data_IF_173591626039
#
_entry.id   IF_173591626039
#
_cell.length_a   1.000
_cell.length_b   1.000
_cell.length_c   1.000
_cell.angle_alpha   90.00
_cell.angle_beta   90.00
_cell.angle_gamma   90.00
#
_symmetry.space_group_name_H-M   'P 1'
#
loop_
_entity.id
_entity.type
_entity.pdbx_description
1 polymer ?
#
# COMPACT_ATOMS: atom_id res chain seq x y z
N UNK A 1 53.88 -0.79 76.87
CA UNK A 1 55.11 -0.90 75.48
C UNK A 1 54.51 0.35 74.93
N UNK A 2 54.77 1.74 74.65
CA UNK A 2 54.35 2.58 74.04
C UNK A 2 55.25 3.14 72.71
N UNK A 3 54.96 3.12 71.24
CA UNK A 3 56.17 3.28 70.06
C UNK A 3 54.76 3.72 69.23
N UNK A 4 54.41 5.10 69.18
CA UNK A 4 54.90 6.31 68.22
C UNK A 4 55.23 5.95 67.07
N UNK A 5 54.43 6.31 65.88
CA UNK A 5 55.06 6.68 64.40
C UNK A 5 53.87 7.64 63.83
N UNK A 6 53.66 8.70 63.59
CA UNK A 6 53.16 9.00 62.53
C UNK A 6 54.43 9.77 61.57
N UNK A 7 54.16 10.10 60.58
CA UNK A 7 53.29 10.17 59.43
C UNK A 7 53.78 10.30 58.01
N UNK A 8 52.35 10.12 56.99
CA UNK A 8 52.93 10.53 55.41
C UNK A 8 51.42 11.53 55.22
N UNK A 9 51.73 12.48 55.07
CA UNK A 9 50.23 13.25 54.08
C UNK A 9 50.90 13.16 52.28
N UNK A 10 50.32 12.31 51.66
CA UNK A 10 50.43 12.16 49.96
C UNK A 10 49.44 13.60 49.00
N UNK A 11 50.12 14.44 49.14
CA UNK A 11 49.12 15.05 47.90
C UNK A 11 48.96 15.13 47.01
N UNK A 12 48.12 14.35 46.23
CA UNK A 12 48.01 13.94 44.92
C UNK A 12 47.36 14.91 44.22
N UNK A 13 47.98 16.05 43.61
CA UNK A 13 47.18 17.21 42.77
C UNK A 13 46.90 16.42 41.70
N UNK A 14 45.50 16.11 40.84
CA UNK A 14 45.10 15.59 39.83
C UNK A 14 44.77 16.86 39.09
N UNK A 15 45.96 17.58 38.14
CA UNK A 15 45.13 18.51 36.83
C UNK A 15 44.72 17.61 35.77
N UNK A 16 43.35 17.29 36.23
CA UNK A 16 42.52 16.93 35.13
C UNK A 16 42.23 18.08 33.86
N UNK A 17 43.89 17.96 32.79
CA UNK A 17 43.40 18.61 31.85
C UNK A 17 42.78 17.16 30.67
N UNK A 18 41.70 16.93 30.25
CA UNK A 18 41.53 16.54 29.74
C UNK A 18 40.39 16.88 28.35
N UNK A 19 40.48 16.51 27.25
CA UNK A 19 39.84 17.53 26.20
C UNK A 19 38.06 16.96 25.91
N UNK A 20 37.70 18.46 26.26
CA UNK A 20 36.35 18.48 25.21
C UNK A 20 36.49 17.86 23.66
N UNK A 21 36.57 17.12 23.47
CA UNK A 21 35.98 16.48 22.04
C UNK A 21 34.24 16.72 22.13
N UNK A 22 34.11 17.85 21.91
CA UNK A 22 32.90 18.15 21.26
C UNK A 22 32.70 17.32 19.93
N UNK A 23 32.83 15.83 20.11
CA UNK A 23 32.55 15.00 18.61
C UNK A 23 31.25 15.36 17.99
N UNK A 24 30.85 17.03 17.04
CA UNK A 24 29.76 17.11 16.45
C UNK A 24 29.86 15.39 15.65
N UNK A 25 29.09 14.59 16.39
CA UNK A 25 28.80 13.36 15.38
C UNK A 25 27.52 13.55 13.93
N UNK A 26 28.41 14.11 13.09
CA UNK A 26 28.01 14.56 11.64
C UNK A 26 27.05 13.74 11.65
N UNK A 27 25.78 13.04 11.89
CA UNK A 27 25.04 12.23 11.57
C UNK A 27 24.44 12.42 9.98
N UNK A 28 24.68 11.86 8.82
CA UNK A 28 25.04 11.42 7.43
C UNK A 28 23.11 11.13 7.42
N UNK A 29 21.86 12.35 7.05
CA UNK A 29 21.25 11.57 6.95
C UNK A 29 20.85 10.92 5.41
N UNK A 30 19.67 10.49 5.06
CA UNK A 30 19.13 10.32 3.82
C UNK A 30 19.04 11.33 2.72
N UNK A 31 18.70 12.75 3.43
CA UNK A 31 18.77 13.66 2.48
C UNK A 31 20.02 14.33 2.29
N UNK A 32 21.43 14.38 3.13
CA UNK A 32 22.70 14.30 3.06
C UNK A 32 23.51 13.57 2.18
N UNK A 33 22.52 12.45 2.15
CA UNK A 33 23.42 11.50 1.07
C UNK A 33 22.73 11.54 0.00
N UNK A 34 21.59 12.12 -0.41
CA UNK A 34 21.11 12.29 -1.22
C UNK A 34 21.46 13.76 -2.32
N UNK A 35 21.80 14.51 -1.34
CA UNK A 35 22.27 15.95 -1.79
C UNK A 35 24.02 15.95 -2.02
N UNK A 36 24.91 14.97 -2.03
CA UNK A 36 26.36 14.23 -2.19
C UNK A 36 26.06 13.58 -3.64
N UNK A 37 24.79 13.20 -4.32
CA UNK A 37 24.77 12.14 -5.03
C UNK A 37 24.22 13.02 -6.35
N UNK A 38 25.04 13.22 -7.24
CA UNK A 38 25.16 13.60 -8.80
C UNK A 38 23.40 13.17 -9.21
N UNK A 39 23.23 11.79 -9.15
CA UNK A 39 21.92 11.69 -9.77
C UNK A 39 20.90 12.06 -8.83
N UNK A 40 20.50 12.04 -7.82
CA UNK A 40 19.40 12.69 -7.04
C UNK A 40 18.62 14.48 -7.11
N UNK A 41 19.68 15.13 -7.93
CA UNK A 41 19.80 16.51 -7.67
C UNK A 41 18.05 17.14 -7.66
N UNK A 42 17.08 16.31 -8.91
CA UNK A 42 15.47 16.35 -9.21
C UNK A 42 15.19 16.36 -8.09
N UNK A 43 15.65 15.14 -7.11
CA UNK A 43 14.81 14.60 -6.14
C UNK A 43 14.62 15.62 -4.94
N UNK A 44 16.11 16.17 -4.63
CA UNK A 44 16.30 17.09 -3.51
C UNK A 44 16.12 18.40 -3.51
N UNK A 45 15.60 18.81 -5.02
CA UNK A 45 15.02 20.12 -5.41
C UNK A 45 13.72 19.77 -5.10
N UNK A 46 13.29 18.70 -5.13
CA UNK A 46 11.41 18.10 -5.02
C UNK A 46 11.55 18.09 -3.55
N UNK A 47 12.21 17.77 -2.44
CA UNK A 47 12.11 17.57 -1.36
C UNK A 47 12.40 18.64 -0.46
N UNK A 48 13.09 19.61 -0.74
CA UNK A 48 13.16 20.97 -0.31
C UNK A 48 12.02 22.14 -0.80
N UNK A 49 11.40 21.64 -1.74
CA UNK A 49 10.13 22.62 -2.96
C UNK A 49 8.77 22.05 -1.83
N UNK A 50 8.65 20.54 -1.45
CA UNK A 50 7.81 20.36 -0.72
C UNK A 50 8.09 20.54 0.44
N UNK A 51 9.45 20.75 1.29
CA UNK A 51 9.54 21.17 2.74
C UNK A 51 9.63 20.01 3.64
N UNK A 52 9.58 18.93 2.87
CA UNK A 52 10.17 17.68 3.19
C UNK A 52 11.34 17.72 3.58
N UNK A 53 12.38 18.14 3.84
CA UNK A 53 13.73 17.87 4.17
C UNK A 53 13.69 17.35 5.33
N UNK A 54 13.07 18.57 6.44
CA UNK A 54 13.12 18.12 8.23
C UNK A 54 12.96 16.77 8.67
N UNK A 55 11.74 16.59 7.68
CA UNK A 55 11.51 15.31 7.74
C UNK A 55 11.86 14.09 7.48
N UNK A 56 12.86 14.10 6.74
CA UNK A 56 13.29 12.96 6.05
C UNK A 56 14.52 13.12 6.87
N UNK A 57 15.31 14.35 7.40
CA UNK A 57 16.38 14.57 8.21
C UNK A 57 15.79 14.08 9.95
N UNK A 58 14.56 13.63 10.13
CA UNK A 58 14.21 13.11 11.30
C UNK A 58 15.16 12.01 11.67
N UNK A 59 14.68 11.69 12.72
CA UNK A 59 15.17 10.44 13.50
C UNK A 59 15.58 8.58 12.85
N UNK A 60 14.56 8.61 11.63
CA UNK A 60 13.98 6.97 11.64
C UNK A 60 13.78 6.26 12.10
N UNK A 61 14.11 4.91 11.65
CA UNK A 61 14.34 4.54 10.13
C UNK A 61 13.90 4.83 9.15
N UNK A 62 14.05 4.79 7.75
CA UNK A 62 13.47 5.40 6.84
C UNK A 62 14.27 4.41 5.38
N UNK A 63 12.75 3.96 4.70
CA UNK A 63 13.71 3.22 3.23
C UNK A 63 13.47 4.22 2.58
N UNK A 64 14.11 5.21 1.07
CA UNK A 64 13.66 6.22 0.32
C UNK A 64 13.80 5.37 -0.94
N UNK A 65 12.83 5.10 -2.22
CA UNK A 65 12.79 4.87 -3.05
C UNK A 65 13.48 5.72 -4.07
N UNK A 66 14.36 6.43 -3.94
CA UNK A 66 14.72 7.73 -5.29
C UNK A 66 15.12 7.45 -6.45
N UNK A 67 13.73 8.23 -6.92
CA UNK A 67 14.00 7.86 -8.39
C UNK A 67 15.22 8.76 -8.62
N UNK A 68 16.10 8.22 -10.16
CA UNK A 68 17.00 9.00 -10.82
C UNK A 68 16.78 10.13 -11.59
N UNK A 69 17.78 11.12 -11.49
CA UNK A 69 17.10 12.12 -12.72
C UNK A 69 16.59 11.99 -13.84
N UNK A 70 17.24 10.85 -14.55
CA UNK A 70 16.74 9.81 -15.78
C UNK A 70 15.10 9.25 -15.42
N UNK A 71 15.32 9.28 -14.65
CA UNK A 71 13.60 8.48 -13.99
C UNK A 71 12.66 9.76 -14.17
N UNK A 72 12.87 11.04 -13.26
CA UNK A 72 12.14 12.44 -13.73
C UNK A 72 12.04 12.71 -15.33
N UNK A 73 13.12 12.34 -15.61
CA UNK A 73 12.82 12.83 -17.49
C UNK A 73 12.18 12.09 -18.07
N UNK A 74 12.02 11.18 -17.69
CA UNK A 74 11.47 10.19 -18.54
C UNK A 74 9.54 10.26 -18.10
N UNK A 75 9.42 10.25 -16.87
CA UNK A 75 8.12 10.57 -16.32
C UNK A 75 7.59 11.94 -16.68
N UNK A 76 8.75 13.20 -16.85
CA UNK A 76 8.14 14.61 -17.01
C UNK A 76 7.82 14.47 -18.34
N UNK A 77 8.37 13.30 -19.57
CA UNK A 77 8.23 13.33 -20.90
C UNK A 77 6.83 12.40 -21.29
N UNK A 78 6.86 11.96 -20.63
CA UNK A 78 5.31 10.72 -21.11
C UNK A 78 4.10 11.35 -20.61
N UNK A 79 4.72 12.03 -19.66
CA UNK A 79 3.25 12.91 -18.88
C UNK A 79 3.02 14.09 -19.79
N UNK A 80 3.84 14.54 -20.81
CA UNK A 80 4.08 15.73 -21.49
C UNK A 80 3.98 17.16 -20.32
N UNK A 81 5.16 16.93 -18.98
CA UNK A 81 4.89 17.75 -18.17
C UNK A 81 6.10 18.40 -18.32
N UNK A 82 6.69 19.48 -17.66
CA UNK A 82 8.00 20.25 -17.45
C UNK A 82 8.17 20.21 -15.75
N UNK A 83 9.38 20.28 -15.90
CA UNK A 83 9.69 20.12 -14.50
C UNK A 83 9.06 21.19 -13.28
N UNK A 84 8.95 22.24 -13.58
CA UNK A 84 7.82 23.37 -13.02
C UNK A 84 6.92 23.12 -12.77
N UNK A 85 6.18 22.27 -13.85
CA UNK A 85 4.63 21.52 -13.17
C UNK A 85 4.98 20.45 -12.46
N UNK A 86 5.78 19.58 -12.18
CA UNK A 86 5.43 18.68 -11.10
C UNK A 86 6.11 19.33 -9.82
N UNK A 87 7.07 20.16 -9.76
CA UNK A 87 7.50 21.54 -8.43
C UNK A 87 6.50 22.02 -8.13
N UNK A 88 4.99 21.95 -8.98
CA UNK A 88 4.15 23.04 -8.67
C UNK A 88 3.06 22.19 -8.05
N UNK A 89 3.14 20.70 -8.21
CA UNK A 89 2.03 19.85 -7.78
C UNK A 89 1.61 19.79 -6.55
N UNK A 90 0.35 20.15 -6.11
CA UNK A 90 -0.11 20.13 -4.58
C UNK A 90 -0.09 19.21 -4.04
N UNK A 91 0.17 17.52 -5.03
CA UNK A 91 0.49 16.50 -4.93
C UNK A 91 1.75 15.98 -4.41
N UNK A 92 2.74 17.06 -4.92
CA UNK A 92 4.16 16.87 -4.88
C UNK A 92 5.07 16.14 -3.33
N UNK A 93 4.01 16.53 -2.17
CA UNK A 93 4.33 15.98 -1.00
C UNK A 93 4.37 14.40 -0.96
N UNK A 94 2.96 14.31 -1.08
CA UNK A 94 2.29 13.27 -1.27
C UNK A 94 3.00 12.25 -2.29
N UNK A 95 3.31 12.84 -3.46
CA UNK A 95 4.45 11.55 -4.33
C UNK A 95 5.75 11.43 -3.58
N UNK A 96 6.10 12.28 -2.89
CA UNK A 96 7.18 12.20 -2.75
C UNK A 96 7.33 11.27 -1.36
N UNK A 97 6.20 11.33 -0.54
CA UNK A 97 6.02 10.19 0.48
C UNK A 97 5.46 8.71 0.27
N UNK A 98 5.07 8.74 -0.80
CA UNK A 98 4.80 7.58 -1.42
C UNK A 98 6.14 6.60 -2.02
N UNK A 99 7.61 7.19 -2.01
CA UNK A 99 8.83 7.02 -1.99
C UNK A 99 9.22 6.08 -0.66
N UNK A 100 9.13 6.42 0.26
CA UNK A 100 9.35 6.33 1.70
C UNK A 100 8.59 5.64 2.26
N UNK A 101 9.36 4.25 2.96
CA UNK A 101 8.47 3.51 4.20
C UNK A 101 9.20 3.73 5.32
N UNK A 102 8.31 4.03 6.21
CA UNK A 102 8.57 4.39 7.57
C UNK A 102 9.68 3.15 8.47
N UNK A 103 10.34 2.44 7.92
CA UNK A 103 11.28 2.04 8.12
C UNK A 103 12.58 1.23 7.58
N UNK A 104 13.11 0.19 8.35
CA UNK A 104 14.72 0.15 7.52
C UNK A 104 14.60 -0.82 6.88
N UNK A 105 14.89 -1.54 5.39
CA UNK A 105 14.65 -2.25 4.46
C UNK A 105 15.63 -1.98 3.56
N UNK A 106 16.82 -3.08 3.90
CA UNK A 106 18.29 -2.82 2.95
C UNK A 106 17.75 -3.83 1.74
N UNK A 107 18.35 -3.95 0.70
CA UNK A 107 18.10 -5.14 -0.20
C UNK A 107 17.51 -6.45 0.10
N UNK A 108 18.23 -7.21 1.34
CA UNK A 108 17.98 -8.04 1.73
C UNK A 108 16.98 -8.28 2.65
N UNK A 109 16.14 -7.38 3.56
CA UNK A 109 15.20 -7.71 3.96
C UNK A 109 13.86 -6.96 3.08
N UNK A 110 14.45 -6.26 2.28
CA UNK A 110 13.50 -6.05 0.57
C UNK A 110 13.04 -7.12 -0.56
N UNK A 111 14.33 -7.97 -0.48
CA UNK A 111 14.27 -9.22 -1.09
C UNK A 111 13.32 -10.18 -0.48
N UNK A 112 13.52 -10.32 0.93
CA UNK A 112 12.76 -11.23 1.70
C UNK A 112 11.21 -11.27 1.50
N UNK A 113 10.93 -10.02 1.88
CA UNK A 113 9.45 -9.32 1.46
C UNK A 113 9.23 -9.73 0.40
N UNK A 114 9.62 -9.57 -0.59
CA UNK A 114 9.43 -9.89 -2.22
C UNK A 114 9.45 -10.92 -2.41
N UNK A 115 9.69 -11.63 -1.65
CA UNK A 115 10.07 -13.18 -2.00
C UNK A 115 8.94 -14.35 -1.07
N UNK A 116 8.42 -13.54 -0.01
CA UNK A 116 7.45 -14.32 0.44
C UNK A 116 6.33 -14.74 -0.29
N UNK A 117 5.36 -15.88 0.59
CA UNK A 117 4.97 -17.27 -0.10
C UNK A 117 3.39 -16.33 -0.66
N UNK A 118 2.94 -15.18 0.63
CA UNK A 118 1.39 -14.66 0.24
C UNK A 118 1.93 -13.21 -0.07
N UNK A 119 1.85 -12.87 -1.46
CA UNK A 119 1.17 -11.64 -2.14
C UNK A 119 1.00 -10.22 -1.26
N UNK A 120 -0.31 -10.60 -0.20
CA UNK A 120 -0.30 -9.98 0.63
C UNK A 120 0.68 -9.27 1.63
N UNK A 121 1.99 -10.57 1.67
CA UNK A 121 2.74 -10.02 2.88
C UNK A 121 3.87 -9.39 2.13
N UNK A 122 3.85 -9.30 0.84
CA UNK A 122 4.61 -8.24 -0.41
C UNK A 122 4.41 -7.12 -0.28
N UNK A 123 3.12 -6.22 0.28
CA UNK A 123 2.49 -5.09 0.10
C UNK A 123 3.29 -4.16 1.62
N UNK A 124 4.07 -3.50 1.12
CA UNK A 124 4.49 -2.58 2.57
C UNK A 124 4.22 -1.11 2.30
N UNK A 125 3.43 -0.36 3.68
CA UNK A 125 3.15 0.72 3.63
C UNK A 125 4.12 1.57 3.07
N UNK A 126 3.85 3.08 2.99
CA UNK A 126 4.55 4.32 3.11
C UNK A 126 4.47 4.63 3.80
N UNK A 127 4.80 6.05 3.51
CA UNK A 127 4.95 7.30 4.89
C UNK A 127 3.22 7.99 4.15
N UNK A 128 3.30 8.22 2.91
CA UNK A 128 1.82 8.45 2.46
C UNK A 128 0.65 7.74 3.10
N UNK A 129 0.71 6.20 3.14
CA UNK A 129 -0.05 5.64 4.11
C UNK A 129 -0.78 4.50 3.56
N UNK A 130 -0.35 4.92 1.83
CA UNK A 130 -0.80 3.81 0.83
C UNK A 130 0.06 2.48 0.56
N UNK A 131 -0.27 1.23 0.55
CA UNK A 131 0.58 0.27 0.21
C UNK A 131 1.78 0.55 -0.93
N UNK A 132 2.60 -0.26 -1.62
CA UNK A 132 3.74 -0.29 -2.49
C UNK A 132 4.01 -2.12 -2.45
N UNK A 133 4.32 -2.78 -3.96
CA UNK A 133 4.41 -3.61 -3.73
C UNK A 133 5.81 -4.35 -4.24
N UNK A 134 6.42 -4.96 -3.42
CA UNK A 134 7.98 -5.17 -3.63
C UNK A 134 7.52 -6.47 -3.95
N UNK A 135 8.38 -6.96 -5.17
CA UNK A 135 8.73 -7.57 -6.65
C UNK A 135 9.83 -7.96 -6.63
N UNK A 136 9.93 -9.36 -7.19
CA UNK A 136 11.23 -9.64 -7.61
C UNK A 136 11.30 -10.10 -9.23
N UNK A 137 11.78 -9.21 -10.41
CA UNK A 137 11.79 -9.92 -11.51
C UNK A 137 13.24 -10.37 -12.08
N UNK A 138 13.21 -12.10 -11.87
CA UNK A 138 14.48 -12.75 -11.85
C UNK A 138 15.31 -12.19 -10.53
N UNK A 139 16.30 -11.19 -10.64
CA UNK A 139 17.51 -11.01 -9.90
C UNK A 139 17.06 -9.63 -9.59
N UNK A 140 16.33 -8.71 -10.22
CA UNK A 140 16.13 -7.39 -9.90
C UNK A 140 14.66 -7.38 -9.26
N UNK A 141 15.32 -6.37 -7.97
CA UNK A 141 14.07 -5.81 -6.80
C UNK A 141 13.39 -4.71 -7.33
N UNK A 142 12.07 -4.83 -7.80
CA UNK A 142 11.29 -3.84 -7.96
C UNK A 142 10.09 -3.16 -7.11
N UNK A 143 9.66 -2.27 -7.10
CA UNK A 143 8.74 -2.10 -5.99
C UNK A 143 7.82 -0.97 -7.01
N UNK A 144 6.82 -1.59 -6.83
CA UNK A 144 5.61 -1.81 -7.82
C UNK A 144 5.94 -2.12 -9.37
N UNK A 145 6.06 -1.02 -9.92
CA UNK A 145 6.91 -1.50 -11.58
C UNK A 145 8.07 -0.66 -11.49
N UNK A 146 8.75 0.23 -10.69
CA UNK A 146 10.03 0.36 -10.71
C UNK A 146 10.80 -0.68 -10.49
N UNK A 147 12.17 -0.38 -11.28
CA UNK A 147 13.07 -1.06 -10.90
C UNK A 147 13.92 -0.48 -9.93
N UNK A 148 14.71 -1.19 -9.12
CA UNK A 148 15.84 -0.82 -8.30
C UNK A 148 17.34 -0.66 -8.86
N UNK A 149 17.66 -0.08 -9.67
CA UNK A 149 18.75 -0.09 -10.30
C UNK A 149 20.24 0.39 -9.24
N UNK A 150 20.03 0.43 -8.33
CA UNK A 150 21.06 0.47 -7.27
C UNK A 150 20.53 0.47 -5.70
N UNK A 151 20.87 -0.93 -4.77
CA UNK A 151 20.68 -0.75 -3.62
C UNK A 151 21.43 -0.45 -2.36
N UNK A 152 21.05 -0.23 -1.64
CA UNK A 152 21.71 -0.22 0.08
C UNK A 152 22.74 1.09 -0.06
N UNK A 153 22.08 2.30 -0.46
CA UNK A 153 23.06 3.59 -0.43
C UNK A 153 22.62 3.85 1.24
N UNK A 154 23.64 3.51 1.77
CA UNK A 154 22.95 3.55 3.36
C UNK A 154 23.34 5.16 4.40
N UNK A 155 22.65 5.18 4.82
CA UNK A 155 22.52 7.27 5.44
C UNK A 155 22.02 6.45 7.53
N UNK A 156 22.44 7.52 8.31
CA UNK A 156 22.29 6.96 9.56
C UNK A 156 20.88 6.89 10.31
N UNK A 157 19.84 7.47 9.24
CA UNK A 157 18.74 7.47 9.74
C UNK A 157 17.97 6.61 8.76
N UNK A 158 18.63 5.70 8.27
CA UNK A 158 17.92 4.99 7.03
C UNK A 158 18.55 4.47 5.83
N UNK A 159 17.99 3.75 4.66
CA UNK A 159 18.47 3.40 3.30
C UNK A 159 18.05 3.97 2.25
N UNK A 160 18.82 4.12 1.28
CA UNK A 160 18.03 4.87 0.01
C UNK A 160 18.73 3.57 -1.54
N UNK A 161 17.32 3.30 -2.21
CA UNK A 161 17.62 2.51 -3.03
C UNK A 161 16.87 3.33 -4.55
N UNK A 162 18.31 3.46 -5.42
CA UNK A 162 17.86 4.22 -6.02
C UNK A 162 17.08 3.27 -7.39
N UNK A 163 15.71 3.92 -7.87
CA UNK A 163 14.56 3.69 -8.67
C UNK A 163 14.75 4.00 -10.10
N UNK A 164 14.49 3.52 -10.80
CA UNK A 164 14.62 3.73 -12.62
C UNK A 164 13.11 4.68 -13.13
N UNK A 165 12.10 4.68 -11.90
CA UNK A 165 10.59 5.36 -12.82
C UNK A 165 10.41 5.96 -11.37
N UNK A 166 9.36 6.92 -11.32
CA UNK A 166 8.73 7.85 -10.38
C UNK A 166 7.53 6.84 -10.01
N UNK A 167 7.09 6.59 -8.63
CA UNK A 167 6.19 6.09 -8.68
C UNK A 167 4.72 7.24 -7.76
N UNK A 168 3.95 6.74 -9.02
CA UNK A 168 2.71 7.79 -8.67
C UNK A 168 1.74 7.02 -7.66
N UNK A 169 0.93 8.02 -7.37
CA UNK A 169 -0.07 7.40 -6.40
C UNK A 169 -1.30 7.22 -7.12
N UNK A 170 -2.09 6.94 -6.50
CA UNK A 170 -3.30 6.26 -6.81
C UNK A 170 -4.00 7.44 -6.94
N UNK A 171 -5.18 7.93 -8.03
CA UNK A 171 -6.01 8.74 -7.74
C UNK A 171 -6.78 8.12 -7.28
N UNK A 172 -7.57 8.58 -6.22
CA UNK A 172 -8.85 8.55 -5.43
C UNK A 172 -9.80 8.46 -5.88
N UNK A 173 -10.79 7.71 -6.30
CA UNK A 173 -12.10 7.90 -6.81
C UNK A 173 -13.01 8.99 -6.31
N UNK A 174 -13.85 9.57 -7.06
CA UNK A 174 -14.91 10.36 -6.25
C UNK A 174 -16.15 9.99 -5.92
N UNK A 175 -16.39 8.27 -5.28
CA UNK A 175 -16.98 8.36 -4.41
C UNK A 175 -16.31 8.00 -3.06
N UNK A 176 -14.67 8.26 -3.20
CA UNK A 176 -14.18 7.83 -1.77
C UNK A 176 -14.89 8.66 -0.66
N UNK A 177 -14.77 8.00 0.64
CA UNK A 177 -14.70 9.11 1.55
C UNK A 177 -14.49 8.15 3.19
N UNK A 178 -12.84 9.02 3.28
CA UNK A 178 -11.75 8.55 4.39
C UNK A 178 -12.45 8.33 5.54
N UNK A 179 -13.99 9.10 5.86
CA UNK A 179 -14.17 9.50 6.85
C UNK A 179 -15.62 8.26 7.30
N UNK A 180 -15.79 7.05 6.45
CA UNK A 180 -16.62 6.21 6.25
C UNK A 180 -15.97 4.78 6.62
N UNK A 181 -16.26 3.91 7.08
CA UNK A 181 -15.94 2.17 7.52
C UNK A 181 -16.30 1.85 5.16
N UNK A 182 -15.98 1.13 4.92
CA UNK A 182 -16.70 0.09 3.98
C UNK A 182 -17.83 -0.41 4.14
N UNK A 183 -18.64 -0.85 4.99
CA UNK A 183 -19.70 -0.68 5.38
C UNK A 183 -20.89 0.34 5.10
N UNK A 184 -20.14 1.43 6.20
CA UNK A 184 -20.92 2.49 5.80
C UNK A 184 -20.85 3.35 4.88
N UNK A 185 -20.10 3.47 3.83
CA UNK A 185 -19.57 3.61 2.66
C UNK A 185 -20.31 2.67 1.23
N UNK A 186 -20.41 1.74 1.50
CA UNK A 186 -21.42 0.85 0.67
C UNK A 186 -22.58 0.98 1.35
N UNK A 187 -23.26 1.21 2.38
CA UNK A 187 -24.86 1.30 2.60
C UNK A 187 -24.98 2.69 2.53
N UNK A 188 -24.33 3.70 2.33
CA UNK A 188 -24.33 5.22 1.39
C UNK A 188 -24.51 5.34 0.24
N UNK A 189 -23.87 4.18 -0.76
CA UNK A 189 -23.78 4.38 -2.10
C UNK A 189 -25.28 3.29 -1.83
N UNK A 190 -25.58 2.62 -1.45
CA UNK A 190 -26.97 1.77 -1.74
C UNK A 190 -27.97 2.61 -1.42
N UNK A 191 -28.04 3.86 -0.77
CA UNK A 191 -29.11 4.67 0.12
C UNK A 191 -29.39 5.98 -1.27
N UNK A 192 -28.23 5.68 -2.10
CA UNK A 192 -28.07 7.39 -2.98
C UNK A 192 -29.43 7.29 -3.81
N UNK A 193 -29.76 8.60 -4.20
CA UNK A 193 -31.05 9.02 -4.64
C UNK A 193 -30.88 9.25 -6.22
N UNK A 194 -29.66 8.55 -7.03
CA UNK A 194 -29.57 8.24 -8.24
C UNK A 194 -28.54 7.93 -8.54
N UNK A 195 -28.40 6.60 -9.40
CA UNK A 195 -27.24 5.61 -9.33
C UNK A 195 -27.13 4.38 -7.78
N UNK A 196 -27.93 4.47 -7.38
CA UNK A 196 -27.60 3.35 -6.46
C UNK A 196 -27.41 1.99 -7.06
N UNK A 197 -26.46 1.72 -6.00
CA UNK A 197 -25.81 0.55 -6.48
C UNK A 197 -25.37 -0.15 -4.83
N UNK A 198 -25.47 -1.62 -5.17
CA UNK A 198 -24.53 -2.63 -3.94
C UNK A 198 -25.75 -2.82 -2.99
N UNK A 199 -26.87 -2.68 -3.15
CA UNK A 199 -28.21 -3.14 -2.69
C UNK A 199 -28.15 -4.45 -2.23
N UNK A 200 -27.70 -4.80 -3.01
CA UNK A 200 -27.63 -6.70 -2.57
C UNK A 200 -26.41 -6.98 -1.57
N UNK A 201 -25.66 -6.56 -2.16
CA UNK A 201 -24.28 -6.35 -1.53
C UNK A 201 -24.24 -6.29 0.34
N UNK A 202 -24.82 -5.05 0.25
CA UNK A 202 -25.00 -4.15 1.27
C UNK A 202 -26.23 -5.39 1.96
N UNK A 203 -27.50 -6.03 1.56
CA UNK A 203 -28.01 -6.84 2.59
C UNK A 203 -27.31 -8.03 2.60
N UNK A 204 -26.55 -8.89 1.84
CA UNK A 204 -25.83 -10.09 1.91
C UNK A 204 -24.99 -9.59 3.49
N UNK A 205 -24.19 -8.57 3.46
CA UNK A 205 -23.24 -8.17 4.05
C UNK A 205 -23.99 -8.80 5.43
N UNK A 206 -24.95 -7.79 5.70
CA UNK A 206 -25.32 -7.80 6.78
C UNK A 206 -26.28 -9.21 7.42
N UNK A 207 -26.95 -9.90 5.84
CA UNK A 207 -27.26 -11.46 6.65
C UNK A 207 -26.53 -12.56 6.89
N UNK A 208 -25.03 -12.02 6.24
CA UNK A 208 -24.06 -12.76 6.69
C UNK A 208 -23.28 -12.34 8.10
N UNK A 209 -23.40 -11.78 8.62
CA UNK A 209 -23.00 -11.16 10.08
C UNK A 209 -22.05 -10.49 9.49
N UNK A 210 -20.85 -10.35 8.62
CA UNK A 210 -20.02 -9.88 8.45
C UNK A 210 -19.91 -8.53 8.12
N UNK A 211 -20.97 -7.47 8.70
CA UNK A 211 -20.96 -5.68 9.37
C UNK A 211 -19.72 -4.97 9.79
N UNK A 212 -19.95 -5.94 11.27
CA UNK A 212 -18.79 -5.71 12.66
C UNK A 212 -17.54 -6.04 11.99
N UNK A 213 -17.40 -7.05 11.18
CA UNK A 213 -16.23 -7.45 10.89
C UNK A 213 -15.79 -6.43 10.04
N UNK A 214 -16.33 -6.54 8.64
CA UNK A 214 -15.82 -5.14 7.88
C UNK A 214 -15.88 -4.06 7.55
N UNK A 215 -16.68 -3.45 9.11
CA UNK A 215 -16.92 -2.53 9.65
C UNK A 215 -15.46 -1.93 11.13
N UNK A 216 -14.90 -3.20 11.11
CA UNK A 216 -13.62 -3.44 12.16
C UNK A 216 -12.61 -2.87 11.83
N UNK A 217 -11.26 -2.82 12.44
CA UNK A 217 -10.35 -2.23 12.31
C UNK A 217 -9.22 -3.03 10.90
N UNK A 218 -8.81 -2.48 10.04
CA UNK A 218 -8.53 -3.10 8.44
C UNK A 218 -7.00 -2.67 8.53
N UNK A 219 -6.58 -3.11 7.79
CA UNK A 219 -6.99 -2.78 6.12
C UNK A 219 -7.56 -3.55 5.21
N UNK A 220 -8.76 -3.63 4.69
CA UNK A 220 -9.15 -4.43 4.01
C UNK A 220 -9.43 -4.02 2.44
N UNK A 221 -9.24 -4.87 1.32
CA UNK A 221 -9.86 -4.48 -0.11
C UNK A 221 -10.71 -5.47 -0.37
N UNK A 222 -11.90 -4.32 -1.00
CA UNK A 222 -13.07 -5.28 -1.12
C UNK A 222 -13.53 -4.69 -3.04
N UNK A 223 -13.46 -6.24 -3.72
CA UNK A 223 -14.03 -6.10 -4.59
C UNK A 223 -15.45 -6.32 -4.64
N UNK A 224 -16.23 -5.29 -4.78
CA UNK A 224 -17.61 -5.31 -4.12
C UNK A 224 -18.46 -5.21 -5.73
N UNK A 225 -19.04 -6.52 -6.09
CA UNK A 225 -19.76 -6.35 -7.05
C UNK A 225 -20.89 -5.98 -7.05
N UNK A 226 -21.64 -4.91 -8.20
CA UNK A 226 -22.88 -4.54 -8.50
C UNK A 226 -24.00 -5.42 -8.18
N UNK A 227 -25.28 -4.81 -8.05
CA UNK A 227 -26.34 -5.20 -7.87
C UNK A 227 -26.29 -5.88 -9.36
N UNK A 228 -26.10 -5.59 -10.62
CA UNK A 228 -26.17 -5.99 -11.93
C UNK A 228 -25.35 -7.47 -11.64
N UNK A 229 -24.47 -7.56 -11.30
CA UNK A 229 -23.42 -8.55 -11.40
C UNK A 229 -24.02 -9.87 -10.33
N UNK A 230 -24.89 -9.34 -9.39
CA UNK A 230 -25.52 -10.67 -8.15
C UNK A 230 -26.72 -10.98 -9.27
N UNK A 231 -27.21 -10.08 -10.20
CA UNK A 231 -28.70 -10.50 -11.15
C UNK A 231 -28.23 -11.59 -12.06
N UNK A 232 -27.42 -11.03 -13.08
CA UNK A 232 -26.39 -12.17 -13.39
C UNK A 232 -25.75 -13.34 -13.12
N UNK A 233 -25.25 -13.44 -12.25
CA UNK A 233 -25.07 -14.87 -11.52
C UNK A 233 -26.46 -15.44 -11.15
N UNK A 234 -27.63 -14.93 -10.76
CA UNK A 234 -28.23 -15.91 -10.37
C UNK A 234 -29.58 -16.24 -11.36
N UNK A 235 -29.13 -15.35 -12.56
CA UNK A 235 -30.13 -15.56 -13.71
C UNK A 235 -29.60 -16.89 -14.54
N UNK A 236 -28.04 -17.42 -14.50
CA UNK A 236 -27.08 -18.31 -14.45
C UNK A 236 -27.64 -19.36 -13.94
N UNK A 237 -28.12 -19.44 -12.49
CA UNK A 237 -28.51 -20.33 -11.63
C UNK A 237 -29.54 -21.37 -11.53
N UNK A 238 -30.67 -19.95 -11.92
CA UNK A 238 -31.64 -20.82 -11.98
C UNK A 238 -33.25 -19.99 -12.72
N UNK A 239 -32.84 -19.20 -13.90
CA UNK A 239 -33.47 -19.03 -14.89
C UNK A 239 -34.78 -17.71 -14.80
N UNK A 240 -34.39 -17.20 -13.36
CA UNK A 240 -35.80 -15.81 -12.97
C UNK A 240 -35.06 -14.38 -13.18
N UNK A 241 -36.15 -13.55 -12.96
CA UNK A 241 -35.68 -12.31 -12.52
C UNK A 241 -35.34 -12.32 -10.96
N UNK A 242 -34.58 -11.39 -10.71
CA UNK A 242 -33.80 -12.00 -9.37
C UNK A 242 -32.92 -10.26 -8.62
N UNK A 243 -33.99 -9.76 -7.70
CA UNK A 243 -33.79 -8.21 -7.87
C UNK A 243 -33.49 -8.37 -6.44
N UNK A 244 -33.29 -9.28 -5.28
CA UNK A 244 -33.14 -9.11 -3.68
C UNK A 244 -32.19 -10.74 -3.28
N UNK A 245 -32.11 -10.24 -2.10
CA UNK A 245 -31.34 -11.10 -1.27
C UNK A 245 -31.70 -11.75 -1.39
N UNK A 246 -33.27 -12.44 -0.82
CA UNK A 246 -33.52 -13.56 -0.47
C UNK A 246 -33.46 -14.29 -1.70
N UNK A 247 -33.63 -13.90 -2.97
CA UNK A 247 -33.31 -14.80 -3.96
C UNK A 247 -31.91 -15.54 -3.95
N UNK A 248 -31.03 -14.86 -3.57
CA UNK A 248 -29.62 -15.71 -3.54
C UNK A 248 -29.66 -16.64 -2.32
N UNK A 249 -29.73 -15.87 -1.19
CA UNK A 249 -30.06 -17.15 -0.38
C UNK A 249 -30.34 -18.20 -0.18
N UNK A 250 -32.23 -17.83 -0.80
CA UNK A 250 -32.66 -19.26 -1.08
C UNK A 250 -32.23 -19.99 -2.68
N UNK A 251 -31.14 -19.46 -3.24
CA UNK A 251 -30.85 -19.99 -4.72
C UNK A 251 -29.32 -20.92 -3.46
N UNK A 252 -28.13 -20.47 -2.96
CA UNK A 252 -26.81 -20.79 -2.72
C UNK A 252 -27.26 -21.39 -1.42
N UNK A 253 -27.99 -21.09 -0.55
CA UNK A 253 -27.76 -20.53 1.41
C UNK A 253 -26.81 -19.98 1.72
N UNK A 254 -26.99 -19.48 3.09
CA UNK A 254 -26.34 -18.90 3.52
C UNK A 254 -25.03 -18.75 3.67
N UNK A 255 -24.37 -19.97 4.12
CA UNK A 255 -22.93 -20.51 4.43
C UNK A 255 -22.37 -20.08 3.19
N UNK A 256 -22.64 -20.25 1.52
CA UNK A 256 -22.70 -20.43 0.70
C UNK A 256 -22.50 -19.14 0.41
N UNK A 257 -23.34 -18.03 0.45
CA UNK A 257 -23.16 -16.76 0.18
C UNK A 257 -22.16 -15.92 1.01
N UNK A 258 -21.80 -16.32 2.40
CA UNK A 258 -20.69 -16.02 3.31
C UNK A 258 -19.61 -16.26 2.74
N UNK A 259 -19.25 -17.56 1.93
CA UNK A 259 -18.22 -17.71 1.28
C UNK A 259 -17.76 -17.05 0.12
N UNK A 260 -18.69 -16.79 -0.24
CA UNK A 260 -19.02 -15.72 -1.61
C UNK A 260 -18.43 -14.47 -0.94
N UNK A 261 -18.80 -14.00 -0.34
CA UNK A 261 -18.32 -12.87 0.04
C UNK A 261 -17.15 -12.71 0.73
N UNK A 262 -16.85 -13.68 1.84
CA UNK A 262 -15.32 -13.65 2.25
C UNK A 262 -14.15 -13.43 1.13
N UNK A 263 -14.41 -14.13 -0.11
CA UNK A 263 -14.11 -14.36 -1.13
C UNK A 263 -13.57 -13.44 -1.51
N UNK A 264 -14.37 -12.40 -1.95
CA UNK A 264 -14.01 -10.52 -2.46
C UNK A 264 -13.09 -9.76 -1.60
N UNK A 265 -13.12 -10.26 -0.15
CA UNK A 265 -12.10 -9.51 0.42
C UNK A 265 -10.32 -9.79 0.85
N UNK A 266 -9.87 -8.94 0.55
CA UNK A 266 -8.37 -9.59 1.09
C UNK A 266 -7.89 -8.51 2.38
N UNK A 267 -7.26 -8.86 3.35
CA UNK A 267 -6.83 -8.26 4.45
C UNK A 267 -6.07 -7.57 4.25
N UNK A 268 -5.51 -6.54 2.55
CA UNK A 268 -4.56 -5.34 3.05
C UNK A 268 -5.11 -4.58 2.15
N UNK A 269 -4.27 -3.73 1.67
CA UNK A 269 -4.54 -2.04 1.21
C UNK A 269 -4.14 -2.32 -0.54
N UNK A 270 -5.11 -2.66 -1.26
CA UNK A 270 -4.61 -2.68 -2.33
C UNK A 270 -4.88 -1.63 -3.19
N UNK A 271 -4.49 -0.79 -3.86
CA UNK A 271 -4.73 -0.08 -4.97
C UNK A 271 -4.32 -0.33 -6.31
N UNK A 272 -5.16 0.70 -7.20
CA UNK A 272 -5.06 0.47 -8.55
C UNK A 272 -3.32 0.52 -9.36
N UNK A 273 -2.36 1.22 -8.70
CA UNK A 273 -1.08 0.86 -8.92
C UNK A 273 -0.43 -0.60 -8.66
N UNK A 274 -0.60 -1.24 -7.55
CA UNK A 274 -0.84 -2.50 -7.12
C UNK A 274 -1.46 -3.74 -8.24
N UNK A 275 -2.70 -3.10 -8.33
CA UNK A 275 -3.38 -4.07 -9.23
C UNK A 275 -3.01 -3.97 -10.59
N UNK A 276 -2.88 -2.81 -11.35
CA UNK A 276 -2.69 -2.59 -12.60
C UNK A 276 -0.89 -3.46 -13.00
N UNK A 277 0.22 -2.95 -12.16
CA UNK A 277 1.40 -3.56 -12.40
C UNK A 277 1.50 -4.71 -12.27
N UNK A 278 0.73 -5.43 -11.03
CA UNK A 278 1.47 -7.16 -10.80
C UNK A 278 0.51 -8.02 -11.85
N UNK A 279 0.87 -8.23 -12.98
CA UNK A 279 -0.10 -8.88 -14.31
C UNK A 279 0.00 -10.78 -13.38
N UNK A 280 -1.25 -11.09 -12.76
CA UNK A 280 -1.10 -12.41 -12.08
C UNK A 280 -0.62 -12.40 -10.63
N UNK A 281 -1.04 -11.22 -10.09
CA UNK A 281 -0.66 -11.49 -9.00
C UNK A 281 -2.10 -11.89 -7.87
N UNK A 282 -1.41 -12.94 -7.01
CA UNK A 282 -2.88 -13.92 -6.27
C UNK A 282 -2.58 -12.95 -5.18
N UNK A 283 -3.72 -12.83 -4.72
CA UNK A 283 -3.90 -11.89 -3.41
C UNK A 283 -4.77 -13.35 -2.54
N UNK A 284 -4.42 -13.79 -0.89
CA UNK A 284 -4.87 -14.49 0.14
C UNK A 284 -6.41 -13.49 0.36
N UNK A 285 -7.77 -14.28 0.02
CA UNK A 285 -8.67 -13.29 0.44
C UNK A 285 -8.96 -13.79 1.91
N UNK A 286 -10.23 -13.58 2.37
CA UNK A 286 -10.72 -13.70 3.35
C UNK A 286 -11.12 -15.04 3.84
N UNK A 287 -11.31 -15.85 2.13
CA UNK A 287 -11.96 -17.17 2.80
C UNK A 287 -10.48 -18.08 2.50
N UNK A 288 -9.69 -18.52 3.80
CA UNK A 288 -8.50 -19.09 3.64
C UNK A 288 -8.32 -20.07 3.02
N UNK A 289 -8.73 -20.86 1.71
CA UNK A 289 -8.51 -21.43 0.58
C UNK A 289 -8.36 -20.71 -0.66
N UNK A 290 -8.91 -19.76 -0.55
CA UNK A 290 -9.06 -18.93 -1.96
C UNK A 290 -7.89 -17.99 -2.06
N UNK A 291 -7.33 -17.65 -3.36
CA UNK A 291 -7.31 -16.40 -3.33
C UNK A 291 -8.02 -15.12 -4.91
N UNK A 292 -7.97 -14.31 -4.54
CA UNK A 292 -8.37 -13.47 -6.11
C UNK A 292 -7.31 -13.28 -6.82
N UNK A 293 -6.76 -13.69 -8.19
CA UNK A 293 -5.99 -13.23 -9.25
C UNK A 293 -6.00 -11.87 -9.90
N UNK A 294 -5.45 -10.92 -9.68
CA UNK A 294 -5.10 -9.39 -10.33
C UNK A 294 -4.90 -9.63 -11.91
N UNK A 295 -5.45 -9.43 -12.37
CA UNK A 295 -4.69 -8.85 -14.17
C UNK A 295 -4.95 -7.90 -14.85
N UNK A 296 -4.66 -7.67 -15.86
CA UNK A 296 -4.74 -6.57 -16.75
C UNK A 296 -5.38 -7.77 -18.25
N UNK A 297 -6.73 -6.99 -19.20
CA UNK A 297 -7.10 -8.18 -19.98
C UNK A 297 -7.74 -6.50 -21.04
N UNK A 298 -7.03 -6.73 -22.18
CA UNK A 298 -7.53 -5.53 -23.05
C UNK A 298 -7.51 -3.95 -22.61
N UNK A 299 -6.21 -3.91 -21.48
CA UNK A 299 -6.57 -2.45 -21.20
C UNK A 299 -7.40 -2.38 -19.83
N UNK A 300 -7.79 -3.03 -19.41
CA UNK A 300 -8.59 -2.91 -18.06
C UNK A 300 -8.48 -3.84 -16.87
N UNK A 301 -8.32 -3.49 -15.99
CA UNK A 301 -8.23 -3.98 -14.66
C UNK A 301 -9.17 -5.63 -14.77
N UNK A 302 -8.68 -6.24 -14.08
CA UNK A 302 -9.42 -7.60 -13.78
C UNK A 302 -9.19 -8.39 -12.40
N UNK A 303 -10.18 -9.22 -11.91
CA UNK A 303 -10.10 -9.67 -10.91
C UNK A 303 -10.50 -11.39 -10.88
N UNK A 304 -9.85 -11.60 -10.81
CA UNK A 304 -10.94 -13.37 -11.21
C UNK A 304 -11.43 -13.29 -12.40
N UNK A 305 -10.97 -12.33 -13.21
CA UNK A 305 -12.03 -12.23 -14.96
C UNK A 305 -12.66 -11.72 -14.88
N UNK A 306 -13.24 -11.19 -14.01
CA UNK A 306 -14.29 -10.06 -13.30
C UNK A 306 -13.69 -8.78 -14.00
N UNK A 307 -14.73 -7.67 -14.49
CA UNK A 307 -14.06 -6.56 -15.06
C UNK A 307 -14.00 -5.69 -13.88
N UNK A 308 -13.17 -4.93 -13.60
CA UNK A 308 -13.13 -3.81 -12.62
C UNK A 308 -13.27 -2.60 -13.00
N UNK A 309 -14.74 -1.98 -12.91
CA UNK A 309 -15.33 -1.05 -13.65
C UNK A 309 -14.86 0.40 -13.02
N UNK A 310 -14.70 0.53 -11.35
CA UNK A 310 -13.95 1.71 -10.47
C UNK A 310 -12.99 0.82 -9.71
N UNK A 311 -12.19 1.61 -9.75
CA UNK A 311 -11.26 1.44 -8.91
C UNK A 311 -10.88 2.35 -7.81
N UNK A 312 -10.08 2.02 -6.71
CA UNK A 312 -9.81 3.16 -5.90
C UNK A 312 -10.76 3.89 -4.89
N UNK A 313 -11.87 3.35 -4.51
CA UNK A 313 -12.52 4.15 -3.72
C UNK A 313 -12.17 4.09 -2.18
N UNK A 314 -11.90 4.93 -1.52
CA UNK A 314 -11.16 5.23 -0.80
C UNK A 314 -12.40 4.77 0.79
N UNK A 315 -12.22 4.64 1.68
CA UNK A 315 -12.70 4.06 3.16
C UNK A 315 -11.82 4.46 4.10
N UNK A 316 -12.38 4.58 5.49
CA UNK A 316 -11.37 4.90 6.52
C UNK A 316 -10.42 3.74 6.90
N UNK A 317 -10.74 2.56 6.25
CA UNK A 317 -10.64 0.82 6.99
C UNK A 317 -10.04 0.16 6.23
N UNK A 318 -9.94 1.15 4.23
CA UNK A 318 -9.69 0.18 3.11
C UNK A 318 -10.28 0.51 1.49
N UNK A 319 -10.06 0.09 1.04
CA UNK A 319 -10.34 0.18 -0.90
C UNK A 319 -11.48 -0.68 -1.24
N UNK A 320 -12.33 -0.50 -2.10
CA UNK A 320 -13.19 -1.12 -2.75
C UNK A 320 -12.53 -0.36 -4.15
N UNK A 321 -13.06 -1.46 -4.27
CA UNK A 321 -12.96 -1.77 -6.49
C UNK A 321 -14.16 -2.46 -6.93
N UNK A 322 -15.02 -1.64 -7.67
CA UNK A 322 -16.46 -1.81 -8.30
C UNK A 322 -16.29 -3.28 -9.31
N UNK A 323 -16.55 -4.62 -8.97
CA UNK A 323 -16.43 -5.54 -10.56
C UNK A 323 -18.06 -5.59 -10.81
N UNK A 324 -17.73 -6.15 -12.30
CA UNK A 324 -18.77 -6.32 -13.17
C UNK A 324 -19.58 -8.00 -12.36
N UNK A 325 -18.61 -8.96 -12.47
CA UNK A 325 -18.88 -10.36 -11.96
C UNK A 325 -18.67 -10.37 -10.51
N UNK A 326 -19.71 -11.45 -10.09
CA UNK A 326 -19.41 -12.10 -8.50
C UNK A 326 -18.53 -13.47 -8.97
N UNK A 327 -17.35 -13.07 -7.87
CA UNK A 327 -16.28 -14.07 -7.79
C UNK A 327 -16.87 -15.06 -6.75
N UNK A 328 -16.82 -15.88 -7.68
CA UNK A 328 -17.48 -17.66 -6.87
C UNK A 328 -16.01 -18.96 -6.33
N UNK A 329 -16.24 -19.19 -5.53
CA UNK A 329 -15.14 -20.34 -5.08
C UNK A 329 -15.47 -21.22 -6.23
N UNK A 330 -14.57 -21.63 -7.12
CA UNK A 330 -14.47 -23.04 -7.73
C UNK A 330 -15.28 -24.26 -7.46
N UNK A 331 -15.51 -24.00 -5.97
CA UNK A 331 -16.33 -25.34 -5.36
C UNK A 331 -18.00 -24.72 -5.59
N UNK A 332 -18.44 -24.30 -5.98
CA UNK A 332 -20.36 -24.19 -6.03
C UNK A 332 -20.43 -25.19 -6.65
N UNK A 333 -21.22 -26.90 -6.08
CA UNK A 333 -21.66 -27.14 -6.53
C UNK A 333 -22.86 -27.37 -7.52
N UNK A 334 -23.10 -26.45 -8.06
CA UNK A 334 -24.10 -26.10 -9.20
C UNK A 334 -23.71 -26.45 -10.45
N UNK A 335 -22.23 -26.53 -10.87
CA UNK A 335 -22.08 -26.73 -12.24
C UNK A 335 -21.17 -28.25 -12.27
N UNK A 336 -22.78 -29.13 -12.21
CA UNK A 336 -22.18 -30.80 -12.82
C UNK A 336 -23.99 -30.98 -13.07
#
# INVERSE_FOLDING_TARGET
>A
MKKLLLPLTLVSSVILAGCGSDDDDSRTTVVDVAQGDDRFTTLVTAIETAGLAATLEGDGPFTVFAPTNEAFAEYLTDNGLEATDLLAADSLADILTYHVLPVEADSTAAASIAGSESANDQLVETVYGDDVLLSLSGSDLLVNDATVVQADVQADNGVIHAIDSVLEIPEKNALSDENKTITELVVALAGAQTGAEFTVLKDAVVAAGLDDDLGGEGPFTVFAPTDAAFADLLQNAQGGPYDDLNDLVNALGLEAVTDILLQHVVSAKVNSNVVVLADGVSLATLNDEQSITIGVSNGSVTADGSNVSVTDVYASNGIIHVIDTVITTDDNPSAQ
#
